data_IF_066627699797
#
_entry.id   IF_066627699797
#
_cell.length_a   1.000
_cell.length_b   1.000
_cell.length_c   1.000
_cell.angle_alpha   90.00
_cell.angle_beta   90.00
_cell.angle_gamma   90.00
#
_symmetry.space_group_name_H-M   'P 1'
#
loop_
_entity.id
_entity.type
_entity.pdbx_description
1 polymer ?
2 polymer ?
3 polymer ?
4 polymer ?
5 non-polymer ?
6 water ?
#
loop_
_entity_poly.entity_id
_entity_poly.type
_entity_poly.pdbx_seq_one_letter_code
_entity_poly.pdbx_strand_id
1 'polyribonucleotide' 'GGCCACCUGACA' ?
2 'polyribonucleotide' '(5CG)UCCUCUCC' ?
3 'polyribonucleotide' 'GGAGAGAGAAGUCAACCAGAGAAACACACCAACCCAUUGCACUCCGGGUUGGUGGUAUAUUACCUGGUACGGGGGAAACUUCGUGGUGGCCG' ?
#
# COMPACT_ATOMS: atom_id res chain seq x y z
N UNK G 6 -20.43 9.33 -4.83
CA UNK G 6 -21.46 8.95 -3.82
C UNK G 6 -21.41 9.89 -2.58
N UNK G 7 -22.49 9.89 -1.82
CA UNK G 7 -22.67 10.71 -0.63
C UNK G 7 -21.82 10.26 0.58
N UNK G 8 -21.05 11.18 1.20
CA UNK G 8 -20.24 10.76 2.35
C UNK G 8 -21.09 10.04 3.39
N UNK G 9 -20.50 9.04 4.04
CA UNK G 9 -21.20 8.23 5.03
C UNK G 9 -20.25 7.74 6.12
N UNK G 10 -20.79 7.40 7.30
CA UNK G 10 -19.98 6.89 8.41
C UNK G 10 -19.19 5.65 7.99
N UNK G 11 -19.80 4.84 7.13
CA UNK G 11 -19.19 3.61 6.67
C UNK G 11 -18.63 3.73 5.27
N UNK G 12 -17.52 3.04 5.02
CA UNK G 12 -16.90 3.07 3.71
C UNK G 12 -16.97 1.66 3.16
N UNK G 13 -17.42 1.54 1.93
CA UNK G 13 -17.51 0.22 1.32
C UNK G 13 -16.19 -0.02 0.59
N UNK G 14 -15.59 -1.18 0.82
CA UNK G 14 -14.29 -1.52 0.26
C UNK G 14 -14.33 -2.81 -0.56
N UNK G 15 -13.85 -2.76 -1.80
CA UNK G 15 -13.82 -4.01 -2.54
C UNK G 15 -12.57 -4.18 -3.36
N UNK G 16 -12.48 -5.33 -3.99
CA UNK G 16 -11.33 -5.71 -4.77
C UNK G 16 -10.23 -6.06 -3.76
N UNK G 17 -10.61 -6.83 -2.74
CA UNK G 17 -9.69 -7.29 -1.72
C UNK G 17 -9.32 -8.72 -2.09
N UNK G 18 -8.12 -9.14 -1.73
CA UNK G 18 -7.69 -10.49 -2.06
C UNK G 18 -8.62 -11.49 -1.41
N UNK G 19 -9.38 -12.20 -2.24
CA UNK G 19 -10.34 -13.17 -1.74
C UNK G 19 -9.78 -14.33 -0.95
N UNK G 20 -8.54 -14.71 -1.19
CA UNK G 20 -7.93 -15.85 -0.50
C UNK G 20 -7.67 -15.67 0.99
N UNK G 21 -7.52 -14.43 1.43
CA UNK G 21 -7.30 -14.15 2.84
C UNK G 21 -8.43 -14.59 3.74
N UNK G 22 -8.10 -15.32 4.81
CA UNK G 22 -9.15 -15.75 5.73
C UNK G 22 -9.83 -14.57 6.42
N UNK G 23 -11.08 -14.78 6.82
CA UNK G 23 -11.90 -13.74 7.44
C UNK G 23 -11.33 -13.01 8.65
N UNK G 24 -10.89 -13.74 9.67
CA UNK G 24 -10.39 -13.02 10.83
C UNK G 24 -9.15 -12.21 10.52
N UNK G 25 -8.24 -12.76 9.73
CA UNK G 25 -7.01 -12.05 9.39
C UNK G 25 -7.28 -10.79 8.56
N UNK G 26 -8.12 -10.90 7.52
CA UNK G 26 -8.43 -9.75 6.69
C UNK G 26 -8.94 -8.66 7.61
N UNK G 27 -9.87 -9.07 8.48
CA UNK G 27 -10.50 -8.17 9.44
C UNK G 27 -9.45 -7.51 10.37
N UNK G 28 -8.46 -8.26 10.83
CA UNK G 28 -7.46 -7.62 11.67
C UNK G 28 -6.60 -6.64 10.88
N UNK G 29 -6.09 -7.07 9.72
CA UNK G 29 -5.26 -6.16 8.92
C UNK G 29 -6.03 -4.87 8.69
N UNK G 30 -7.24 -5.01 8.13
CA UNK G 30 -8.09 -3.84 7.85
C UNK G 30 -8.15 -2.89 9.05
N UNK G 31 -8.34 -3.43 10.24
CA UNK G 31 -8.42 -2.57 11.40
C UNK G 31 -7.13 -1.76 11.55
N UNK G 32 -6.00 -2.45 11.55
CA UNK G 32 -4.71 -1.81 11.71
C UNK G 32 -4.52 -0.64 10.76
N UNK G 33 -4.74 -0.91 9.48
CA UNK G 33 -4.60 0.08 8.40
C UNK G 33 -5.49 1.30 8.52
N UNK G 34 -6.65 1.15 9.17
CA UNK G 34 -7.60 2.26 9.28
C UNK G 34 -7.69 2.97 10.62
N UNK G 35 -7.27 2.29 11.69
CA UNK G 35 -7.31 2.87 13.03
C UNK G 35 -6.88 4.32 13.10
N UNK G 36 -5.82 4.67 12.38
CA UNK G 36 -5.29 6.02 12.42
C UNK G 36 -6.27 7.13 12.04
N UNK G 37 -7.33 6.79 11.32
CA UNK G 37 -8.28 7.81 10.90
C UNK G 37 -9.37 8.15 11.91
N UNK G 38 -9.53 7.27 12.89
CA UNK G 38 -10.52 7.52 13.92
C UNK G 38 -10.98 6.21 14.52
N UNK G 39 -11.79 6.29 15.57
CA UNK G 39 -12.31 5.08 16.19
C UNK G 39 -13.10 4.30 15.14
N UNK G 40 -13.19 2.99 15.33
CA UNK G 40 -13.90 2.13 14.42
C UNK G 40 -14.94 1.36 15.25
N UNK G 41 -16.22 1.57 14.95
CA UNK G 41 -17.27 0.89 15.70
C UNK G 41 -17.36 -0.59 15.39
N UNK G 42 -16.97 -0.95 14.17
CA UNK G 42 -17.02 -2.34 13.74
C UNK G 42 -16.59 -2.47 12.28
N UNK G 43 -16.31 -3.70 11.86
CA UNK G 43 -15.85 -4.01 10.50
C UNK G 43 -16.53 -5.26 10.01
N UNK G 44 -17.38 -5.14 9.01
CA UNK G 44 -18.09 -6.30 8.50
C UNK G 44 -17.35 -6.95 7.35
N UNK G 45 -17.20 -8.27 7.44
CA UNK G 45 -16.51 -9.04 6.44
C UNK G 45 -17.12 -10.41 6.36
N UNK G 46 -17.45 -10.81 5.13
CA UNK G 46 -18.07 -12.11 4.89
C UNK G 46 -17.46 -12.67 3.62
N UNK G 47 -17.25 -13.98 3.61
CA UNK G 47 -16.64 -14.63 2.48
C UNK G 47 -17.65 -15.42 1.68
N UNK G 48 -18.91 -15.05 1.84
CA UNK G 48 -19.99 -15.71 1.10
C UNK G 48 -19.87 -15.25 -0.34
N UNK G 49 -20.42 -16.05 -1.25
CA UNK G 49 -20.40 -15.73 -2.67
C UNK G 49 -20.59 -14.27 -3.04
N UNK G 50 -21.62 -13.65 -2.48
CA UNK G 50 -21.91 -12.25 -2.79
C UNK G 50 -21.11 -11.21 -1.99
N UNK G 51 -20.71 -11.56 -0.78
CA UNK G 51 -19.97 -10.61 0.04
C UNK G 51 -18.44 -10.66 -0.02
N UNK G 52 -17.89 -11.80 -0.41
CA UNK G 52 -16.43 -11.97 -0.50
C UNK G 52 -15.78 -10.90 -1.34
N UNK G 53 -14.52 -10.62 -1.02
CA UNK G 53 -13.74 -9.61 -1.72
C UNK G 53 -14.13 -8.23 -1.26
N UNK G 54 -15.00 -8.17 -0.26
CA UNK G 54 -15.50 -6.87 0.21
C UNK G 54 -15.54 -6.73 1.71
N UNK G 55 -15.74 -5.51 2.17
CA UNK G 55 -15.81 -5.25 3.59
C UNK G 55 -16.29 -3.84 3.86
N UNK G 56 -17.14 -3.65 4.87
CA UNK G 56 -17.59 -2.30 5.22
C UNK G 56 -16.86 -2.02 6.52
N UNK G 57 -16.35 -0.82 6.66
CA UNK G 57 -15.65 -0.42 7.87
C UNK G 57 -16.43 0.76 8.40
N UNK G 58 -17.09 0.57 9.55
CA UNK G 58 -17.92 1.59 10.18
C UNK G 58 -17.19 2.48 11.17
N UNK G 59 -17.08 3.75 10.80
CA UNK G 59 -16.39 4.76 11.63
C UNK G 59 -17.34 5.50 12.55
N UNK G 60 -16.86 5.86 13.73
CA UNK G 60 -17.71 6.58 14.68
C UNK G 60 -17.97 7.99 14.15
N UNK G 61 -17.01 8.55 13.42
CA UNK G 61 -17.16 9.90 12.88
C UNK G 61 -16.98 10.00 11.36
N UNK G 62 -18.00 10.53 10.68
CA UNK G 62 -17.97 10.68 9.22
C UNK G 62 -16.66 11.25 8.70
N UNK G 63 -16.19 12.33 9.30
CA UNK G 63 -14.93 12.96 8.88
C UNK G 63 -13.85 11.89 8.72
N UNK G 64 -13.80 10.96 9.67
CA UNK G 64 -12.84 9.87 9.63
C UNK G 64 -12.98 9.04 8.34
N UNK G 65 -14.22 8.70 7.99
CA UNK G 65 -14.47 7.94 6.77
C UNK G 65 -13.88 8.65 5.57
N UNK G 66 -14.05 9.97 5.53
CA UNK G 66 -13.55 10.78 4.43
C UNK G 66 -12.03 10.69 4.29
N UNK G 67 -11.30 11.13 5.32
CA UNK G 67 -9.84 11.09 5.27
C UNK G 67 -9.36 9.72 4.86
N UNK G 68 -9.84 8.70 5.55
CA UNK G 68 -9.45 7.34 5.26
C UNK G 68 -9.69 7.02 3.78
N UNK G 69 -10.84 7.44 3.25
CA UNK G 69 -11.16 7.18 1.85
C UNK G 69 -10.13 7.83 0.94
N UNK G 70 -9.92 9.12 1.13
CA UNK G 70 -8.96 9.85 0.33
C UNK G 70 -7.54 9.31 0.52
N UNK G 71 -7.17 9.05 1.78
CA UNK G 71 -5.85 8.55 2.09
C UNK G 71 -5.51 7.17 1.56
N UNK G 72 -6.45 6.24 1.66
CA UNK G 72 -6.20 4.87 1.24
C UNK G 72 -6.74 4.41 -0.09
N UNK G 73 -7.06 5.33 -0.99
CA UNK G 73 -7.60 4.87 -2.28
C UNK G 73 -6.54 4.17 -3.09
N UNK G 74 -6.79 2.91 -3.44
CA UNK G 74 -5.82 2.19 -4.23
C UNK G 74 -4.62 1.70 -3.46
N UNK G 75 -4.70 1.76 -2.14
CA UNK G 75 -3.61 1.29 -1.32
C UNK G 75 -3.32 -0.19 -1.59
N UNK G 76 -2.03 -0.60 -1.56
CA UNK G 76 -1.63 -1.99 -1.81
C UNK G 76 -1.99 -2.83 -0.60
N UNK G 77 -2.91 -3.78 -0.79
CA UNK G 77 -3.33 -4.61 0.33
C UNK G 77 -3.40 -6.04 -0.14
N UNK G 78 -2.55 -6.90 0.39
CA UNK G 78 -2.54 -8.28 -0.04
C UNK G 78 -2.38 -8.38 -1.57
N UNK G 79 -1.49 -7.56 -2.13
CA UNK G 79 -1.22 -7.60 -3.55
C UNK G 79 -2.33 -7.16 -4.48
N UNK G 80 -3.27 -6.36 -3.98
CA UNK G 80 -4.37 -5.87 -4.80
C UNK G 80 -4.69 -4.45 -4.36
N UNK G 81 -4.83 -3.51 -5.31
CA UNK G 81 -5.13 -2.14 -4.88
C UNK G 81 -6.55 -1.96 -4.39
N UNK G 82 -6.66 -1.52 -3.15
CA UNK G 82 -7.92 -1.35 -2.48
C UNK G 82 -8.81 -0.33 -3.18
N UNK G 83 -10.07 -0.69 -3.45
CA UNK G 83 -10.98 0.29 -4.05
C UNK G 83 -11.98 0.69 -2.97
N UNK G 84 -12.04 1.99 -2.69
CA UNK G 84 -12.90 2.48 -1.63
C UNK G 84 -13.92 3.52 -2.02
N UNK G 85 -15.12 3.39 -1.45
CA UNK G 85 -16.18 4.36 -1.66
C UNK G 85 -17.02 4.44 -0.41
N UNK G 86 -17.81 5.50 -0.31
CA UNK G 86 -18.71 5.66 0.83
C UNK G 86 -19.79 4.59 0.63
N UNK G 87 -20.40 4.13 1.71
CA UNK G 87 -21.46 3.12 1.60
C UNK G 87 -22.73 3.83 1.09
N UNK G 88 -23.51 3.14 0.25
CA UNK G 88 -24.74 3.74 -0.30
C UNK G 88 -25.74 4.16 0.77
N UNK G 89 -25.92 3.32 1.77
CA UNK G 89 -26.83 3.62 2.85
C UNK G 89 -26.08 3.44 4.16
N UNK G 90 -26.72 3.87 5.24
CA UNK G 90 -26.14 3.72 6.55
C UNK G 90 -26.21 2.25 6.94
N UNK G 91 -25.34 1.83 7.84
CA UNK G 91 -25.33 0.47 8.32
C UNK G 91 -26.25 0.50 9.54
N UNK G 92 -26.91 -0.60 9.85
CA UNK G 92 -27.82 -0.65 10.99
C UNK G 92 -27.31 0.13 12.22
N UNK G 93 -26.17 -0.30 12.75
CA UNK G 93 -25.52 0.32 13.89
C UNK G 93 -25.68 1.84 13.91
N UNK G 94 -25.40 2.48 12.78
CA UNK G 94 -25.48 3.93 12.67
C UNK G 94 -26.89 4.45 12.51
N UNK G 95 -27.74 3.67 11.84
CA UNK G 95 -29.12 4.06 11.62
C UNK G 95 -29.90 3.96 12.91
N UNK G 96 -29.80 2.80 13.57
CA UNK G 96 -30.49 2.56 14.83
C UNK G 96 -29.86 3.32 15.99
N UNK G 97 -29.30 4.49 15.70
CA UNK G 97 -28.62 5.27 16.72
C UNK G 97 -29.13 6.70 16.63
N UNK H 6 9.36 -6.18 -17.18
CA UNK H 6 10.79 -6.53 -17.44
C UNK H 6 11.16 -7.92 -16.85
N UNK H 7 12.39 -8.34 -17.08
CA UNK H 7 12.88 -9.62 -16.56
C UNK H 7 13.10 -9.43 -15.05
N UNK H 8 12.69 -10.41 -14.23
CA UNK H 8 12.92 -10.22 -12.79
C UNK H 8 14.42 -9.93 -12.56
N UNK H 9 14.71 -9.09 -11.58
CA UNK H 9 16.08 -8.70 -11.25
C UNK H 9 16.28 -8.52 -9.74
N UNK H 10 17.53 -8.52 -9.29
CA UNK H 10 17.86 -8.33 -7.88
C UNK H 10 17.47 -6.92 -7.47
N UNK H 11 17.51 -6.00 -8.44
CA UNK H 11 17.14 -4.62 -8.17
C UNK H 11 15.78 -4.22 -8.74
N UNK H 12 15.12 -3.30 -8.03
CA UNK H 12 13.84 -2.78 -8.48
C UNK H 12 14.03 -1.32 -8.67
N UNK H 13 13.57 -0.85 -9.82
CA UNK H 13 13.70 0.55 -10.14
C UNK H 13 12.38 1.11 -9.66
N UNK H 14 12.44 2.22 -8.93
CA UNK H 14 11.28 2.85 -8.33
C UNK H 14 11.25 4.30 -8.74
N UNK H 15 10.10 4.77 -9.19
CA UNK H 15 10.02 6.18 -9.53
C UNK H 15 8.68 6.79 -9.22
N UNK H 16 8.59 8.09 -9.45
CA UNK H 16 7.41 8.86 -9.13
C UNK H 16 7.49 9.17 -7.64
N UNK H 17 8.73 9.35 -7.18
CA UNK H 17 9.02 9.67 -5.81
C UNK H 17 8.97 11.19 -5.63
N UNK H 18 8.67 11.64 -4.42
CA UNK H 18 8.58 13.07 -4.15
C UNK H 18 9.94 13.73 -4.20
N UNK H 19 10.18 14.49 -5.26
CA UNK H 19 11.46 15.15 -5.44
C UNK H 19 11.86 16.14 -4.34
N UNK H 20 10.95 16.51 -3.46
CA UNK H 20 11.31 17.48 -2.42
C UNK H 20 11.97 16.89 -1.18
N UNK H 21 12.00 15.56 -1.10
CA UNK H 21 12.60 14.91 0.05
C UNK H 21 14.11 14.82 -0.07
N UNK H 22 14.81 15.01 1.05
CA UNK H 22 16.26 14.93 1.07
C UNK H 22 16.69 13.48 0.87
N UNK H 23 17.88 13.31 0.31
CA UNK H 23 18.42 11.98 0.03
C UNK H 23 18.39 11.09 1.28
N UNK H 24 19.02 11.54 2.36
CA UNK H 24 19.06 10.75 3.60
C UNK H 24 17.65 10.42 4.04
N UNK H 25 16.80 11.44 4.08
CA UNK H 25 15.43 11.24 4.45
C UNK H 25 14.85 10.12 3.59
N UNK H 26 14.92 10.32 2.28
CA UNK H 26 14.38 9.38 1.30
C UNK H 26 14.99 7.99 1.42
N UNK H 27 16.31 7.91 1.40
CA UNK H 27 16.98 6.62 1.52
C UNK H 27 16.43 5.85 2.74
N UNK H 28 16.59 6.45 3.93
CA UNK H 28 16.12 5.88 5.19
C UNK H 28 14.70 5.34 5.14
N UNK H 29 13.74 6.21 4.78
CA UNK H 29 12.33 5.78 4.69
C UNK H 29 12.21 4.58 3.77
N UNK H 30 12.77 4.68 2.57
CA UNK H 30 12.73 3.55 1.62
C UNK H 30 13.16 2.25 2.28
N UNK H 31 14.28 2.30 2.99
CA UNK H 31 14.80 1.12 3.67
C UNK H 31 13.79 0.58 4.70
N UNK H 32 13.11 1.51 5.37
CA UNK H 32 12.11 1.19 6.39
C UNK H 32 10.89 0.49 5.80
N UNK H 33 10.47 0.99 4.66
CA UNK H 33 9.31 0.47 3.95
C UNK H 33 9.60 -0.83 3.18
N UNK H 34 10.85 -1.05 2.79
CA UNK H 34 11.20 -2.24 2.00
C UNK H 34 11.97 -3.37 2.68
N UNK H 35 12.57 -3.11 3.85
CA UNK H 35 13.35 -4.14 4.51
C UNK H 35 12.64 -5.47 4.83
N UNK H 36 11.31 -5.45 4.92
CA UNK H 36 10.57 -6.68 5.25
C UNK H 36 10.57 -7.77 4.18
N UNK H 37 11.06 -7.46 2.98
CA UNK H 37 11.04 -8.46 1.94
C UNK H 37 12.34 -9.28 1.88
N UNK H 38 13.31 -8.87 2.67
CA UNK H 38 14.59 -9.58 2.70
C UNK H 38 15.74 -8.61 2.84
N UNK H 39 16.94 -9.12 3.06
CA UNK H 39 18.12 -8.27 3.18
C UNK H 39 18.24 -7.36 1.97
N UNK H 40 18.59 -6.10 2.22
CA UNK H 40 18.77 -5.08 1.21
C UNK H 40 20.26 -4.69 1.18
N UNK H 41 20.96 -5.03 0.08
CA UNK H 41 22.38 -4.72 -0.02
C UNK H 41 22.66 -3.24 -0.23
N UNK H 42 21.73 -2.51 -0.83
CA UNK H 42 21.95 -1.08 -1.02
C UNK H 42 20.74 -0.37 -1.62
N UNK H 43 20.72 0.96 -1.50
CA UNK H 43 19.65 1.79 -2.03
C UNK H 43 20.33 2.99 -2.64
N UNK H 44 20.25 3.14 -3.97
CA UNK H 44 20.92 4.27 -4.63
C UNK H 44 19.93 5.36 -4.96
N UNK H 45 20.19 6.56 -4.45
CA UNK H 45 19.27 7.68 -4.66
C UNK H 45 20.06 8.87 -5.05
N UNK H 46 19.63 9.57 -6.08
CA UNK H 46 20.36 10.75 -6.52
C UNK H 46 19.38 11.81 -6.93
N UNK H 47 19.60 13.03 -6.47
CA UNK H 47 18.73 14.16 -6.78
C UNK H 47 19.20 15.01 -7.96
N UNK H 48 20.03 14.43 -8.82
CA UNK H 48 20.48 15.19 -9.98
C UNK H 48 19.35 15.31 -10.98
N UNK H 49 19.44 16.30 -11.85
CA UNK H 49 18.43 16.49 -12.88
C UNK H 49 17.86 15.19 -13.47
N UNK H 50 18.72 14.30 -13.95
CA UNK H 50 18.26 13.07 -14.60
C UNK H 50 17.91 11.92 -13.68
N UNK H 51 18.28 12.00 -12.42
CA UNK H 51 18.01 10.88 -11.52
C UNK H 51 17.06 11.18 -10.35
N UNK H 52 16.66 12.44 -10.22
CA UNK H 52 15.76 12.83 -9.16
C UNK H 52 14.41 12.17 -9.36
N UNK H 53 13.75 11.80 -8.26
CA UNK H 53 12.43 11.18 -8.34
C UNK H 53 12.48 9.67 -8.51
N UNK H 54 13.68 9.13 -8.39
CA UNK H 54 13.81 7.69 -8.56
C UNK H 54 14.78 7.16 -7.53
N UNK H 55 14.84 5.84 -7.44
CA UNK H 55 15.73 5.22 -6.51
C UNK H 55 15.83 3.76 -6.86
N UNK H 56 17.03 3.20 -6.72
CA UNK H 56 17.20 1.80 -6.99
C UNK H 56 17.36 1.13 -5.64
N UNK H 57 16.71 0.00 -5.47
CA UNK H 57 16.81 -0.73 -4.24
C UNK H 57 17.23 -2.12 -4.61
N UNK H 58 18.43 -2.48 -4.19
CA UNK H 58 19.05 -3.77 -4.49
C UNK H 58 18.86 -4.77 -3.38
N UNK H 59 18.24 -5.89 -3.71
CA UNK H 59 17.96 -6.94 -2.77
C UNK H 59 18.98 -8.04 -2.92
N UNK H 60 19.26 -8.77 -1.85
CA UNK H 60 20.21 -9.86 -1.93
C UNK H 60 19.63 -11.02 -2.72
N UNK H 61 18.31 -11.15 -2.69
CA UNK H 61 17.64 -12.23 -3.40
C UNK H 61 16.54 -11.74 -4.34
N UNK H 62 16.45 -12.37 -5.52
CA UNK H 62 15.45 -11.99 -6.51
C UNK H 62 14.05 -12.25 -6.00
N UNK H 63 13.86 -13.40 -5.34
CA UNK H 63 12.54 -13.72 -4.77
C UNK H 63 12.16 -12.49 -3.94
N UNK H 64 13.10 -11.98 -3.17
CA UNK H 64 12.81 -10.79 -2.40
C UNK H 64 12.31 -9.62 -3.23
N UNK H 65 12.87 -9.43 -4.43
CA UNK H 65 12.48 -8.32 -5.27
C UNK H 65 11.10 -8.52 -5.90
N UNK H 66 10.83 -9.74 -6.31
CA UNK H 66 9.54 -10.03 -6.90
C UNK H 66 8.44 -9.72 -5.88
N UNK H 67 8.70 -10.02 -4.62
CA UNK H 67 7.71 -9.79 -3.58
C UNK H 67 7.50 -8.32 -3.31
N UNK H 68 8.59 -7.56 -3.22
CA UNK H 68 8.47 -6.14 -2.98
C UNK H 68 7.74 -5.45 -4.14
N UNK H 69 7.97 -5.88 -5.39
CA UNK H 69 7.29 -5.26 -6.53
C UNK H 69 5.77 -5.47 -6.51
N UNK H 70 5.37 -6.69 -6.20
CA UNK H 70 3.95 -7.03 -6.13
C UNK H 70 3.22 -6.45 -4.93
N UNK H 71 3.93 -6.24 -3.83
CA UNK H 71 3.31 -5.77 -2.62
C UNK H 71 3.44 -4.30 -2.33
N UNK H 72 4.11 -3.55 -3.19
CA UNK H 72 4.29 -2.13 -2.86
C UNK H 72 3.96 -1.27 -4.02
N UNK H 73 3.39 -1.90 -5.03
CA UNK H 73 2.97 -1.21 -6.24
C UNK H 73 1.96 -0.18 -5.83
N UNK H 74 2.25 1.08 -6.08
CA UNK H 74 1.29 2.13 -5.74
C UNK H 74 1.30 2.61 -4.32
N UNK H 75 2.20 2.07 -3.50
CA UNK H 75 2.26 2.47 -2.10
C UNK H 75 2.39 3.98 -1.87
N UNK H 76 1.58 4.54 -0.96
CA UNK H 76 1.59 5.98 -0.64
C UNK H 76 2.93 6.33 0.00
N UNK H 77 3.62 7.34 -0.54
CA UNK H 77 4.94 7.75 -0.06
C UNK H 77 5.09 9.23 -0.30
N UNK H 78 5.31 9.97 0.78
CA UNK H 78 5.46 11.41 0.73
C UNK H 78 4.50 12.05 -0.26
N UNK H 79 3.23 11.68 -0.14
CA UNK H 79 2.15 12.19 -0.97
C UNK H 79 2.04 11.73 -2.43
N UNK H 80 2.84 10.75 -2.84
CA UNK H 80 2.76 10.24 -4.21
C UNK H 80 2.81 8.73 -4.18
N UNK H 81 2.02 8.07 -5.05
CA UNK H 81 2.06 6.62 -5.05
C UNK H 81 3.22 6.19 -5.93
N UNK H 82 4.16 5.48 -5.34
CA UNK H 82 5.34 5.04 -6.06
C UNK H 82 5.05 4.00 -7.14
N UNK H 83 5.82 4.06 -8.22
CA UNK H 83 5.72 3.12 -9.32
C UNK H 83 6.95 2.23 -9.20
N UNK H 84 6.77 0.93 -9.33
CA UNK H 84 7.88 0.00 -9.18
C UNK H 84 8.06 -0.96 -10.36
N UNK H 85 9.26 -1.00 -10.95
CA UNK H 85 9.56 -1.91 -12.04
C UNK H 85 10.86 -2.63 -11.68
N UNK H 86 11.11 -3.79 -12.27
CA UNK H 86 12.39 -4.46 -12.03
C UNK H 86 13.43 -3.62 -12.80
N UNK H 87 14.65 -3.49 -12.28
CA UNK H 87 15.69 -2.71 -12.99
C UNK H 87 15.98 -3.38 -14.31
N UNK H 88 16.21 -2.60 -15.35
CA UNK H 88 16.52 -3.19 -16.67
C UNK H 88 17.82 -3.97 -16.67
N UNK H 89 18.77 -3.56 -15.83
CA UNK H 89 20.10 -4.16 -15.78
C UNK H 89 20.63 -4.44 -14.37
N UNK H 90 21.32 -5.57 -14.17
CA UNK H 90 21.88 -5.88 -12.87
C UNK H 90 22.69 -4.67 -12.43
N UNK H 91 22.72 -4.43 -11.13
CA UNK H 91 23.46 -3.29 -10.62
C UNK H 91 24.90 -3.76 -10.44
N UNK H 92 25.86 -2.85 -10.51
CA UNK H 92 27.25 -3.27 -10.40
C UNK H 92 27.56 -4.24 -9.26
N UNK H 93 27.12 -4.00 -8.03
CA UNK H 93 27.48 -4.95 -6.98
C UNK H 93 26.95 -6.36 -7.20
N UNK H 94 25.93 -6.48 -8.04
CA UNK H 94 25.32 -7.80 -8.30
C UNK H 94 26.03 -8.54 -9.41
N UNK H 95 26.51 -7.79 -10.39
CA UNK H 95 27.21 -8.35 -11.53
C UNK H 95 28.62 -8.79 -11.14
N UNK H 96 29.30 -7.96 -10.36
CA UNK H 96 30.66 -8.23 -9.91
C UNK H 96 30.75 -9.44 -8.97
N UNK H 97 29.63 -10.07 -8.66
CA UNK H 97 29.71 -11.24 -7.77
C UNK H 97 30.03 -12.48 -8.58
X LIG I 1 -18.65 -43.38 7.81
X LIG J 1 -31.18 -4.73 6.05
X LIG K 1 -38.12 -33.18 13.16
X LIG L 1 -20.80 -8.19 -13.01
X LIG M 1 -23.44 -51.02 16.77
X LIG N 1 -28.37 -53.38 19.69
X LIG O 1 -17.01 -37.65 0.84
X LIG P 1 -18.82 -18.74 8.11
X LIG Q 1 -11.17 -15.16 -12.22
X LIG R 1 -34.56 -49.09 -2.27
X LIG S 1 -26.83 -50.61 -7.29
X LIG T 1 -25.43 -15.70 4.74
X LIG U 1 55.83 18.18 -23.78
X LIG V 1 9.96 12.36 -21.11
X LIG W 1 43.70 42.50 3.19
X LIG X 1 49.41 43.67 1.99
X LIG Y 1 32.63 38.75 -0.69
X LIG Z 1 28.84 1.42 -15.37
X LIG AA 1 25.46 35.91 -4.30
X LIG BA 1 50.51 61.76 -1.09
X LIG CA 1 37.74 35.99 4.03
X LIG DA 1 7.06 20.64 -10.12
X LIG EA 1 32.71 7.90 -10.95
X LIG FA 1 -10.10 -0.47 19.36
X LIG GA 1 22.33 13.40 -4.91
X LIG HA 1 23.51 -10.45 -16.61
#
# INVERSE_FOLDING_TARGET
MAVPETRPNHTIYINNLNEKIKKDELKKSLHAIFSRFGQILDILVSRSLKMRGQAFVIFKEVSSATNALRSMQGFPFYDKPMRIQYAKTDSDIIAKMKGT
MAVPETRPNHTIYINNLNEKIKKDELKKSLHAIFSRFGQILDILVSRSLKMRGQAFVIFKEVSSATNALRSMQGFPFYDKPMRIQYAKTDSDIIAKMKGT
CA CA
CA CA
CA CA
CA CA
CA CA
CA CA
CA CA
CA CA
CA CA
CA CA
CA CA
CA CA
CA CA
CA CA
CA CA
CA CA
CA CA
CA CA
CA CA
CA CA
CA CA
CA CA
CA CA
CA CA
CA CA
CA CA
#
